data_IF_963426045322
#
_entry.id   IF_963426045322
#
_cell.length_a   1.000
_cell.length_b   1.000
_cell.length_c   1.000
_cell.angle_alpha   90.00
_cell.angle_beta   90.00
_cell.angle_gamma   90.00
#
_symmetry.space_group_name_H-M   'P 1'
#
loop_
_entity.id
_entity.type
_entity.pdbx_description
1 polymer ?
#
# COMPACT_ATOMS: atom_id res chain seq x y z
N UNK A 1 -3.03 2.11 -15.75
CA UNK A 1 -2.17 3.21 -14.60
C UNK A 1 -2.52 2.12 -13.47
N UNK A 2 -3.85 2.06 -13.34
CA UNK A 2 -4.66 0.98 -11.87
C UNK A 2 -3.13 0.11 -11.68
N UNK A 3 -3.45 -0.54 -12.74
CA UNK A 3 -1.70 -1.82 -12.63
C UNK A 3 -0.41 -1.55 -11.99
N UNK A 4 -0.23 -0.34 -13.07
CA UNK A 4 1.22 -0.37 -13.26
C UNK A 4 1.32 0.34 -11.93
N UNK A 5 0.52 1.40 -10.93
CA UNK A 5 0.57 2.04 -9.73
C UNK A 5 0.47 0.81 -8.59
N UNK A 6 0.20 -0.39 -8.89
CA UNK A 6 0.05 -1.35 -7.89
C UNK A 6 1.55 -2.19 -8.12
N UNK A 7 2.03 -1.89 -9.16
CA UNK A 7 3.60 -2.90 -9.13
C UNK A 7 3.36 -3.78 -10.09
N UNK A 8 2.38 -4.01 -11.07
CA UNK A 8 1.41 -5.23 -11.82
C UNK A 8 1.84 -4.42 -13.47
N UNK A 9 1.86 -5.54 -14.29
CA UNK A 9 1.64 -5.12 -15.70
C UNK A 9 0.53 -5.87 -16.08
N UNK A 10 -0.62 -4.79 -16.98
CA UNK A 10 -1.73 -4.98 -17.49
C UNK A 10 -1.46 -5.84 -18.82
N UNK A 11 -1.99 -7.02 -19.37
CA UNK A 11 -2.24 -7.79 -20.61
C UNK A 11 -3.52 -7.75 -21.20
N UNK A 12 -3.60 -6.71 -21.98
CA UNK A 12 -4.55 -6.33 -22.95
C UNK A 12 -5.16 -7.78 -23.92
N UNK A 13 -6.04 -8.01 -23.70
CA UNK A 13 -6.90 -9.05 -24.86
C UNK A 13 -7.95 -8.85 -25.81
N UNK A 14 -7.22 -9.07 -27.25
CA UNK A 14 -8.13 -8.29 -28.03
C UNK A 14 -8.88 -9.49 -29.11
N UNK A 15 -9.83 -9.79 -29.38
CA UNK A 15 -10.67 -10.76 -29.70
C UNK A 15 -11.25 -10.23 -30.96
N UNK A 16 -10.67 -10.83 -32.04
CA UNK A 16 -11.29 -10.72 -33.46
C UNK A 16 -12.56 -11.42 -33.75
N UNK A 17 -13.47 -10.77 -34.79
CA UNK A 17 -14.57 -11.74 -34.97
C UNK A 17 -14.29 -13.06 -35.72
N UNK A 18 -15.17 -13.77 -36.33
CA UNK A 18 -15.12 -14.74 -36.69
C UNK A 18 -14.17 -15.07 -37.87
N UNK A 19 -13.94 -14.07 -38.77
CA UNK A 19 -13.32 -13.87 -39.86
C UNK A 19 -12.16 -12.64 -39.79
N UNK A 20 -11.61 -12.89 -38.85
CA UNK A 20 -10.74 -12.35 -38.34
C UNK A 20 -10.01 -10.78 -38.21
N UNK A 21 -11.40 -9.94 -38.67
CA UNK A 21 -10.98 -8.79 -38.35
C UNK A 21 -11.19 -8.40 -36.90
N UNK A 22 -10.40 -7.61 -36.51
CA UNK A 22 -10.56 -6.64 -35.16
C UNK A 22 -11.88 -5.68 -35.22
N UNK A 23 -12.79 -6.02 -34.26
CA UNK A 23 -13.88 -4.56 -34.01
C UNK A 23 -13.40 -3.56 -33.85
N UNK A 24 -14.19 -2.62 -35.42
CA UNK A 24 -14.00 -1.22 -34.72
C UNK A 24 -14.03 -0.61 -33.52
N UNK A 25 -14.87 -0.66 -32.69
CA UNK A 25 -14.85 -0.16 -31.22
C UNK A 25 -13.46 -0.62 -30.59
N UNK A 26 -12.71 -1.91 -30.88
CA UNK A 26 -11.35 -1.95 -30.20
C UNK A 26 -10.55 -1.02 -30.72
N UNK A 27 -10.72 -0.85 -32.29
CA UNK A 27 -9.59 -0.27 -32.64
C UNK A 27 -9.51 1.36 -32.57
N UNK A 28 -11.18 1.80 -31.76
CA UNK A 28 -11.28 3.17 -31.34
C UNK A 28 -10.45 3.27 -29.87
N UNK A 29 -10.73 2.44 -29.26
CA UNK A 29 -10.01 2.58 -27.49
C UNK A 29 -8.68 2.47 -27.74
N UNK A 30 -7.57 1.18 -28.65
CA UNK A 30 -6.27 1.32 -29.06
C UNK A 30 -5.73 2.78 -29.42
N UNK A 31 -6.64 3.10 -30.33
CA UNK A 31 -6.00 4.47 -31.03
C UNK A 31 -5.92 5.65 -29.95
N UNK A 32 -6.89 5.64 -29.13
CA UNK A 32 -6.78 6.58 -28.29
C UNK A 32 -5.95 6.75 -26.84
N UNK A 33 -5.90 5.06 -26.80
CA UNK A 33 -4.70 4.61 -25.85
C UNK A 33 -3.42 5.09 -26.52
N UNK A 34 -3.23 4.88 -28.06
CA UNK A 34 -1.65 4.92 -28.61
C UNK A 34 -1.85 6.29 -28.40
N UNK A 35 -2.47 7.52 -28.84
CA UNK A 35 -2.67 8.42 -28.40
C UNK A 35 -2.21 9.42 -27.45
N UNK A 36 -2.54 8.71 -26.26
CA UNK A 36 -2.29 9.09 -24.60
C UNK A 36 -1.19 8.71 -24.39
N UNK A 37 -0.90 7.55 -24.55
CA UNK A 37 0.70 7.18 -24.57
C UNK A 37 2.19 7.62 -25.66
N UNK A 38 1.53 8.47 -26.22
CA UNK A 38 2.89 9.39 -27.33
C UNK A 38 3.52 10.55 -26.69
N UNK A 39 2.36 11.02 -25.25
CA UNK A 39 2.70 12.27 -24.41
C UNK A 39 3.16 11.75 -22.74
N UNK A 40 2.80 10.57 -22.61
CA UNK A 40 2.61 10.20 -21.16
C UNK A 40 3.58 8.93 -20.75
N UNK A 41 3.79 8.07 -21.96
CA UNK A 41 4.42 6.82 -21.70
C UNK A 41 5.75 6.31 -20.94
N UNK A 42 6.28 7.59 -20.61
CA UNK A 42 7.71 7.68 -19.53
C UNK A 42 6.92 7.16 -17.86
N UNK A 43 5.43 7.58 -18.29
CA UNK A 43 4.59 7.64 -16.51
C UNK A 43 4.38 6.45 -16.59
N UNK A 44 4.81 5.64 -17.34
CA UNK A 44 4.37 3.89 -17.29
C UNK A 44 5.23 3.05 -17.16
N UNK A 45 6.34 3.37 -19.11
CA UNK A 45 7.11 2.50 -19.00
C UNK A 45 8.67 2.68 -18.18
N UNK A 46 8.94 1.38 -17.32
CA UNK A 46 9.81 1.85 -16.29
C UNK A 46 9.71 2.32 -15.07
N UNK A 47 8.37 2.44 -14.90
CA UNK A 47 8.00 3.06 -13.66
C UNK A 47 7.57 2.08 -12.53
N UNK A 48 7.64 2.27 -10.95
CA UNK A 48 7.67 1.25 -10.53
C UNK A 48 5.97 1.55 -9.50
N UNK A 49 5.27 0.77 -8.87
CA UNK A 49 4.18 0.82 -7.90
C UNK A 49 4.51 2.60 -7.11
N UNK A 50 2.89 3.09 -6.69
CA UNK A 50 3.04 3.88 -5.90
C UNK A 50 3.29 3.78 -4.45
N UNK A 51 4.55 5.06 -3.78
CA UNK A 51 4.65 4.89 -2.38
C UNK A 51 3.40 4.91 -1.56
N UNK A 52 2.38 5.94 -1.65
CA UNK A 52 1.29 5.70 -1.48
C UNK A 52 0.17 4.56 -1.18
N UNK A 53 -0.62 4.53 -0.47
CA UNK A 53 -1.44 3.36 -0.14
C UNK A 53 -2.64 4.10 -1.22
N UNK A 54 -3.17 4.95 -0.58
CA UNK A 54 -4.71 5.46 -1.81
C UNK A 54 -4.35 7.23 -1.98
N UNK A 55 -4.84 7.84 -3.22
CA UNK A 55 -4.79 8.79 -3.65
C UNK A 55 -6.40 8.91 -4.47
N UNK A 56 -6.99 9.89 -3.36
CA UNK A 56 -8.57 9.28 -4.03
C UNK A 56 -9.20 10.19 -5.59
N UNK A 57 -8.28 10.95 -6.08
CA UNK A 57 -8.20 11.51 -7.22
C UNK A 57 -7.85 10.87 -8.10
N UNK A 58 -7.05 9.70 -8.21
CA UNK A 58 -6.47 8.92 -9.27
C UNK A 58 -5.19 8.10 -8.49
N UNK A 59 -3.73 7.79 -9.15
CA UNK A 59 -3.14 7.16 -9.06
C UNK A 59 -1.44 8.22 -9.16
N UNK A 60 -0.57 7.29 -8.65
CA UNK A 60 0.98 7.61 -8.44
C UNK A 60 1.77 6.34 -9.03
N UNK A 61 2.51 6.73 -10.05
CA UNK A 61 4.01 5.82 -10.52
C UNK A 61 4.65 6.02 -10.35
N UNK A 62 6.49 6.19 -9.88
CA UNK A 62 7.48 6.29 -9.78
C UNK A 62 8.74 6.06 -10.46
N UNK A 63 9.00 6.99 -10.90
CA UNK A 63 10.69 6.57 -11.49
C UNK A 63 11.58 7.36 -11.48
N UNK A 64 12.52 6.67 -10.07
CA UNK A 64 13.84 7.26 -9.63
C UNK A 64 13.39 8.48 -9.06
N UNK A 65 13.63 9.90 -9.03
CA UNK A 65 13.12 10.50 -8.29
C UNK A 65 12.21 11.27 -8.95
N UNK A 66 11.58 10.98 -9.64
CA UNK A 66 10.12 11.50 -10.35
C UNK A 66 8.62 10.70 -9.29
N UNK A 67 8.02 11.33 -9.14
CA UNK A 67 6.56 10.92 -9.18
C UNK A 67 5.46 11.19 -10.24
N UNK A 68 4.83 10.25 -10.96
CA UNK A 68 3.83 10.79 -11.63
C UNK A 68 2.68 10.88 -11.23
N UNK A 69 1.84 11.80 -10.95
CA UNK A 69 0.99 11.84 -10.82
C UNK A 69 -0.20 11.77 -11.47
N UNK A 70 -1.39 10.30 -11.33
CA UNK A 70 -2.59 10.55 -12.90
C UNK A 70 -3.97 10.64 -11.92
N UNK A 71 -4.02 11.72 -12.80
CA UNK A 71 -5.09 12.77 -11.93
C UNK A 71 -6.55 12.27 -13.29
N UNK A 72 -7.09 11.47 -12.47
CA UNK A 72 -8.92 11.37 -12.94
C UNK A 72 -9.47 11.90 -12.79
N UNK A 73 -9.93 12.04 -11.33
CA UNK A 73 -10.87 13.35 -10.99
C UNK A 73 -10.23 14.50 -10.35
N UNK A 74 -9.99 15.66 -11.15
CA UNK A 74 -9.81 16.56 -10.65
C UNK A 74 -10.85 17.36 -9.57
N UNK A 75 -9.88 18.18 -8.82
CA UNK A 75 -11.27 18.60 -7.53
C UNK A 75 -11.39 20.12 -8.27
N UNK A 76 -12.68 20.18 -7.82
CA UNK A 76 -13.65 21.17 -8.04
C UNK A 76 -12.97 22.73 -7.81
N UNK A 77 -12.20 22.63 -7.22
CA UNK A 77 -11.35 24.03 -6.78
C UNK A 77 -10.25 24.21 -7.21
N UNK A 78 -9.89 23.07 -8.22
CA UNK A 78 -8.40 23.09 -8.85
C UNK A 78 -7.15 23.13 -7.88
N UNK A 79 -7.28 22.90 -6.66
CA UNK A 79 -6.34 22.58 -5.76
C UNK A 79 -6.04 21.25 -6.09
N UNK A 80 -5.25 20.32 -6.39
CA UNK A 80 -4.58 18.81 -5.95
C UNK A 80 -4.22 18.49 -4.94
N UNK A 81 -4.66 17.65 -3.80
CA UNK A 81 -3.88 17.73 -2.63
C UNK A 81 -3.31 16.55 -2.44
N UNK A 82 -2.06 16.05 -1.91
CA UNK A 82 -1.47 14.83 -1.99
C UNK A 82 -0.75 15.15 -0.25
N UNK A 83 -1.44 13.93 0.53
CA UNK A 83 -0.89 13.70 1.39
C UNK A 83 0.19 12.31 1.61
N UNK A 84 1.43 13.02 2.88
CA UNK A 84 2.28 11.83 3.04
C UNK A 84 3.28 12.45 2.33
N UNK A 85 3.67 12.79 1.35
CA UNK A 85 5.27 13.37 0.85
C UNK A 85 5.91 13.70 1.73
N UNK A 86 6.88 12.81 2.06
CA UNK A 86 8.14 13.71 2.82
C UNK A 86 9.12 14.22 2.07
N UNK A 87 9.50 13.78 1.18
CA UNK A 87 10.51 13.78 0.50
C UNK A 87 10.23 15.88 -0.44
N UNK A 88 11.19 16.33 -0.43
CA UNK A 88 11.18 17.86 -0.88
C UNK A 88 10.63 17.86 -2.37
N UNK A 89 9.53 18.54 -2.47
CA UNK A 89 9.62 18.90 -4.23
C UNK A 89 10.50 19.90 -4.86
N UNK A 90 10.72 19.51 -5.77
CA UNK A 90 11.80 20.27 -6.30
C UNK A 90 10.85 21.31 -7.78
N UNK A 91 10.03 20.61 -8.39
CA UNK A 91 9.32 20.85 -9.58
C UNK A 91 8.04 20.09 -9.54
N UNK A 92 7.18 20.93 -10.71
CA UNK A 92 5.88 20.25 -11.03
C UNK A 92 5.37 20.86 -12.33
N UNK A 93 4.89 19.91 -13.05
CA UNK A 93 4.34 20.05 -14.75
C UNK A 93 3.53 19.43 -15.38
N UNK A 94 2.96 19.88 -16.29
CA UNK A 94 2.41 18.78 -16.75
C UNK A 94 3.70 17.91 -17.17
N UNK A 95 3.58 16.20 -17.79
CA UNK A 95 4.08 15.31 -18.24
C UNK A 95 4.23 16.09 -19.90
N UNK A 96 2.75 16.29 -20.55
CA UNK A 96 2.60 16.45 -22.04
C UNK A 96 3.54 18.24 -22.96
N UNK A 97 3.61 18.82 -21.29
CA UNK A 97 3.49 19.68 -21.65
C UNK A 97 5.17 20.96 -20.39
N UNK A 98 5.88 20.41 -20.43
CA UNK A 98 6.72 20.61 -19.28
C UNK A 98 7.99 21.85 -19.49
N UNK A 99 7.30 22.56 -20.28
CA UNK A 99 7.57 24.25 -20.28
C UNK A 99 6.60 24.89 -19.44
N UNK A 100 5.27 24.57 -18.93
CA UNK A 100 4.63 25.08 -17.95
C UNK A 100 4.75 24.16 -16.58
N UNK A 101 5.37 25.01 -15.80
CA UNK A 101 5.10 24.57 -14.14
C UNK A 101 3.92 24.67 -13.70
N UNK A 102 3.35 24.05 -12.85
CA UNK A 102 2.89 24.14 -11.42
C UNK A 102 3.22 24.50 -10.49
N UNK A 103 2.17 25.40 -9.65
CA UNK A 103 2.57 25.91 -8.76
C UNK A 103 2.47 25.45 -7.74
N UNK A 104 2.71 25.01 -6.81
CA UNK A 104 2.71 23.77 -5.78
C UNK A 104 3.42 25.11 -4.48
N UNK A 105 2.88 24.43 -3.41
CA UNK A 105 3.26 24.46 -2.15
C UNK A 105 3.32 22.84 -1.12
N UNK A 106 4.54 23.22 -0.35
CA UNK A 106 4.65 22.42 0.33
C UNK A 106 5.23 22.35 1.91
N UNK A 107 3.97 21.71 2.73
CA UNK A 107 4.18 22.22 4.02
C UNK A 107 4.50 20.68 5.23
N UNK A 108 5.20 20.38 5.30
CA UNK A 108 5.35 19.38 5.69
C UNK A 108 5.22 18.05 4.90
N UNK A 109 4.69 17.07 5.27
CA UNK A 109 4.07 16.15 4.15
C UNK A 109 2.48 16.15 3.79
N UNK A 110 2.35 17.73 3.86
CA UNK A 110 1.24 18.08 2.72
C UNK A 110 1.51 18.87 1.64
N UNK A 111 1.19 18.71 0.76
CA UNK A 111 1.40 19.30 -0.95
C UNK A 111 0.00 19.36 -1.53
N UNK A 112 0.24 21.02 -2.41
CA UNK A 112 -0.91 21.58 -2.89
C UNK A 112 -0.30 22.28 -4.49
N UNK A 113 -0.97 21.54 -5.56
CA UNK A 113 -0.82 21.55 -6.29
C UNK A 113 -1.77 22.76 -7.29
N UNK A 114 -1.70 23.55 -7.58
CA UNK A 114 -2.38 24.25 -8.54
C UNK A 114 -2.62 24.33 -9.94
N UNK A 115 -4.04 23.38 -10.47
CA UNK A 115 -4.24 22.78 -11.39
C UNK A 115 -4.12 24.09 -12.48
N UNK A 116 -3.62 23.67 -13.52
CA UNK A 116 -4.70 24.89 -14.80
C UNK A 116 -5.85 24.84 -15.21
N UNK A 117 -6.27 25.93 -15.61
CA UNK A 117 -7.43 25.92 -15.88
C UNK A 117 -8.21 25.15 -16.59
N UNK A 118 -7.30 24.04 -17.92
CA UNK A 118 -7.91 23.33 -18.74
C UNK A 118 -6.67 22.23 -18.80
N UNK A 119 -7.40 20.89 -18.48
CA UNK A 119 -6.26 19.55 -18.43
C UNK A 119 -6.50 19.04 -20.04
N UNK A 120 -5.29 19.08 -20.07
CA UNK A 120 -4.77 18.55 -21.69
C UNK A 120 -5.65 16.92 -22.04
N UNK A 121 -5.94 16.04 -20.74
CA UNK A 121 -7.08 15.44 -21.19
C UNK A 121 -8.04 14.98 -20.18
N UNK A 122 -9.13 14.74 -20.50
CA UNK A 122 -10.52 14.45 -19.59
C UNK A 122 -11.00 13.04 -18.61
N UNK A 123 -10.13 12.29 -19.00
CA UNK A 123 -9.84 10.84 -18.55
C UNK A 123 -9.07 10.89 -17.61
N UNK A 124 -7.16 11.47 -17.86
CA UNK A 124 -6.49 11.07 -17.11
C UNK A 124 -4.82 12.34 -17.47
N UNK A 125 -4.76 13.42 -16.75
CA UNK A 125 -4.09 14.12 -17.04
C UNK A 125 -2.47 13.63 -16.72
N UNK A 126 -1.42 13.37 -16.63
CA UNK A 126 -0.53 13.54 -15.77
C UNK A 126 0.57 14.91 -15.14
N UNK A 127 0.67 14.86 -14.30
CA UNK A 127 1.49 15.74 -13.48
C UNK A 127 2.78 15.40 -13.40
N UNK A 128 4.11 15.48 -13.68
CA UNK A 128 5.43 14.55 -13.39
C UNK A 128 6.15 16.27 -12.15
N UNK A 129 5.80 15.31 -10.90
CA UNK A 129 6.57 15.86 -9.37
C UNK A 129 8.12 15.26 -9.65
N UNK A 130 8.74 16.66 -9.62
CA UNK A 130 10.85 16.15 -9.22
C UNK A 130 10.96 16.32 -7.99
N UNK A 131 11.58 15.48 -7.46
CA UNK A 131 11.95 14.97 -6.31
C UNK A 131 13.37 15.66 -5.52
N UNK A 132 14.00 16.33 -4.50
CA UNK A 132 15.21 16.19 -4.10
C UNK A 132 16.11 14.89 -4.15
N UNK A 133 15.11 13.80 -3.69
CA UNK A 133 15.54 12.58 -3.54
C UNK A 133 14.73 11.33 -4.00
N UNK A 134 15.36 10.07 -3.70
CA UNK A 134 13.83 9.39 -3.46
C UNK A 134 12.76 9.51 -2.91
N UNK A 135 11.56 8.54 -3.70
CA UNK A 135 10.75 9.11 -2.58
C UNK A 135 10.28 8.13 -1.51
N UNK A 136 10.00 9.52 -0.30
CA UNK A 136 9.73 8.77 0.60
C UNK A 136 8.52 9.45 1.44
N UNK A 137 7.59 8.67 2.18
CA UNK A 137 6.25 9.29 2.31
C UNK A 137 5.98 8.90 4.05
N UNK A 138 4.85 9.47 4.63
CA UNK A 138 4.34 9.05 5.91
C UNK A 138 4.34 7.43 5.21
N UNK A 139 4.45 6.58 6.42
CA UNK A 139 4.09 5.38 6.51
C UNK A 139 2.23 5.50 6.96
N UNK A 140 1.84 4.10 6.35
CA UNK A 140 0.10 4.38 6.51
C UNK A 140 0.13 3.87 8.33
N UNK A 141 -1.44 4.24 8.36
CA UNK A 141 -1.95 4.43 9.79
C UNK A 141 -3.09 3.55 10.06
N UNK A 142 -2.88 2.49 10.83
CA UNK A 142 -4.23 1.86 11.41
C UNK A 142 -5.40 2.92 11.58
N UNK A 143 -6.46 2.55 11.26
CA UNK A 143 -7.58 3.37 12.31
C UNK A 143 -8.54 2.60 13.15
N UNK A 144 -8.79 2.62 14.38
CA UNK A 144 -9.83 1.96 15.21
C UNK A 144 -11.01 1.99 14.23
N UNK A 145 -11.82 1.21 14.65
CA UNK A 145 -13.26 1.23 13.99
C UNK A 145 -13.97 1.86 15.33
N UNK A 146 -15.11 1.50 15.28
CA UNK A 146 -16.33 2.69 15.62
C UNK A 146 -16.41 2.36 17.53
N UNK A 147 -15.63 0.65 17.71
CA UNK A 147 -15.81 0.31 19.18
C UNK A 147 -13.98 0.37 20.00
N UNK A 148 -13.30 0.99 19.11
CA UNK A 148 -11.77 1.40 19.70
C UNK A 148 -10.81 0.60 18.73
N UNK A 149 -11.27 -0.63 18.30
CA UNK A 149 -10.18 -1.99 17.78
C UNK A 149 -9.71 -1.50 16.88
N UNK A 150 -8.23 -2.29 16.92
CA UNK A 150 -7.08 -2.02 15.99
C UNK A 150 -7.69 -2.86 14.76
N UNK A 151 -7.49 -3.37 13.85
CA UNK A 151 -6.88 -4.47 13.00
C UNK A 151 -5.83 -4.04 12.00
N UNK A 152 -4.89 -5.14 12.25
CA UNK A 152 -3.26 -4.85 11.64
C UNK A 152 -3.20 -5.88 10.57
N UNK A 153 -3.92 -5.72 9.43
CA UNK A 153 -3.85 -6.30 8.55
C UNK A 153 -2.86 -6.23 7.14
N UNK A 154 -3.11 -7.32 6.32
CA UNK A 154 -2.31 -6.69 4.75
C UNK A 154 -2.09 -5.46 4.18
N UNK A 155 -3.31 -4.52 4.27
CA UNK A 155 -3.61 -3.46 4.20
C UNK A 155 -2.67 -2.12 4.06
N UNK A 156 -2.42 -1.77 5.49
CA UNK A 156 -1.45 -0.92 6.39
C UNK A 156 -0.28 -1.49 6.65
N UNK A 157 0.28 -2.87 6.45
CA UNK A 157 1.30 -3.44 6.84
C UNK A 157 2.18 -2.84 6.32
N UNK A 158 3.30 -2.76 6.22
CA UNK A 158 5.18 -2.40 5.65
C UNK A 158 5.78 -3.53 5.82
N UNK A 159 5.54 -4.75 4.95
CA UNK A 159 6.74 -5.79 5.00
C UNK A 159 8.27 -5.44 4.28
N UNK A 160 8.77 -6.00 5.33
CA UNK A 160 10.21 -6.31 5.16
C UNK A 160 11.07 -7.94 4.97
N UNK A 161 12.26 -7.60 4.43
CA UNK A 161 12.74 -8.99 4.33
C UNK A 161 12.41 -9.84 3.22
N UNK A 162 12.19 -11.41 3.37
CA UNK A 162 11.29 -12.26 1.96
C UNK A 162 9.87 -11.50 2.59
N UNK A 163 9.64 -10.88 3.15
CA UNK A 163 8.07 -11.32 3.61
C UNK A 163 7.32 -10.49 2.85
N UNK A 164 6.12 -11.14 2.02
CA UNK A 164 5.08 -10.00 1.21
C UNK A 164 4.05 -10.86 1.35
N UNK A 165 2.70 -9.39 0.97
CA UNK A 165 1.58 -9.27 0.98
C UNK A 165 0.95 -10.59 -0.28
N UNK A 166 0.27 -11.85 -0.18
CA UNK A 166 0.14 -12.59 -1.36
C UNK A 166 -1.88 -12.04 -0.97
N UNK A 167 -2.76 -12.79 -2.37
CA UNK A 167 -3.72 -12.95 -2.71
C UNK A 167 -3.79 -14.26 -2.93
N UNK A 168 -4.59 -14.94 -2.06
CA UNK A 168 -4.87 -16.59 -2.03
C UNK A 168 -5.77 -17.07 -2.96
N UNK A 169 -6.23 -18.15 -3.74
CA UNK A 169 -7.07 -18.83 -4.14
C UNK A 169 -8.03 -18.77 -3.81
N UNK A 170 -8.63 -18.75 -2.45
CA UNK A 170 -9.78 -18.62 -2.10
C UNK A 170 -10.23 -17.04 -1.68
N UNK A 171 -9.49 -15.75 -2.28
CA UNK A 171 -10.32 -14.41 -2.56
C UNK A 171 -9.53 -14.20 -1.16
N UNK A 172 -8.80 -13.90 -0.77
CA UNK A 172 -8.00 -13.59 0.56
C UNK A 172 -6.77 -13.37 0.99
N UNK A 173 -6.38 -12.14 1.16
CA UNK A 173 -5.08 -11.51 1.72
C UNK A 173 -4.64 -12.30 3.29
N UNK A 174 -2.86 -12.69 2.61
CA UNK A 174 -1.85 -12.68 4.06
C UNK A 174 -0.70 -12.17 3.55
N UNK A 175 0.06 -12.18 4.68
CA UNK A 175 1.88 -12.26 4.68
C UNK A 175 2.06 -13.33 4.43
N UNK A 176 2.82 -13.80 4.22
CA UNK A 176 3.81 -14.75 4.20
C UNK A 176 5.15 -15.09 3.27
N UNK A 177 5.90 -15.59 3.51
CA UNK A 177 7.35 -16.35 2.90
C UNK A 177 8.64 -15.70 4.31
N UNK A 178 7.67 -15.00 5.27
CA UNK A 178 8.97 -14.67 6.57
C UNK A 178 9.48 -15.90 7.39
N UNK A 179 10.71 -15.99 7.50
CA UNK A 179 11.80 -17.42 7.62
C UNK A 179 12.76 -16.75 8.43
N UNK A 180 13.20 -15.44 8.68
CA UNK A 180 14.07 -15.01 9.73
C UNK A 180 13.83 -14.23 10.41
N UNK A 181 14.22 -14.12 11.52
CA UNK A 181 13.89 -12.45 12.22
C UNK A 181 14.13 -11.05 11.44
N UNK A 182 14.75 -11.05 10.43
CA UNK A 182 14.81 -10.17 9.50
C UNK A 182 13.76 -10.00 8.74
N UNK A 183 12.84 -10.89 8.57
CA UNK A 183 11.68 -10.66 7.74
C UNK A 183 10.68 -10.25 8.66
N UNK A 184 9.76 -9.50 8.49
CA UNK A 184 9.15 -8.48 9.71
C UNK A 184 7.81 -7.87 9.10
N UNK A 185 6.70 -7.50 9.67
CA UNK A 185 5.67 -6.61 9.05
C UNK A 185 5.55 -5.92 10.21
N UNK A 186 5.35 -4.36 9.70
CA UNK A 186 5.28 -3.27 10.71
C UNK A 186 3.78 -2.64 10.62
N UNK A 187 3.68 -1.95 11.40
CA UNK A 187 2.19 -1.11 11.21
C UNK A 187 2.43 0.25 12.35
N UNK A 188 1.76 1.25 12.26
CA UNK A 188 1.82 2.27 12.74
C UNK A 188 0.56 2.90 12.93
N UNK A 189 -0.35 3.17 14.55
CA UNK A 189 -1.35 3.33 14.57
C UNK A 189 -0.91 4.96 16.01
N UNK A 190 -2.27 5.30 15.97
CA UNK A 190 -2.44 6.76 17.06
C UNK A 190 -3.43 6.70 17.59
N UNK A 191 -2.58 6.15 19.04
CA UNK A 191 -3.73 5.83 20.36
C UNK A 191 -3.53 7.78 20.95
N UNK A 192 -5.00 7.81 21.08
CA UNK A 192 -5.76 8.83 21.44
C UNK A 192 -5.32 9.07 22.55
N UNK A 193 -5.50 8.31 23.48
CA UNK A 193 -5.27 8.28 25.28
C UNK A 193 -4.98 6.75 25.69
N UNK A 194 -4.48 6.64 26.92
CA UNK A 194 -4.09 5.04 27.76
C UNK A 194 -5.09 4.44 27.58
N UNK A 195 -4.49 3.33 27.06
CA UNK A 195 -5.32 1.99 27.10
C UNK A 195 -4.54 0.63 26.81
N UNK A 196 -5.06 -0.14 27.75
CA UNK A 196 -5.03 -1.49 27.60
C UNK A 196 -6.20 -2.06 26.81
N UNK A 197 -5.32 -3.33 25.88
CA UNK A 197 -5.96 -4.12 25.09
C UNK A 197 -5.85 -5.58 25.41
N UNK A 198 -6.83 -6.21 24.88
CA UNK A 198 -6.11 -7.94 24.46
C UNK A 198 -6.02 -7.60 22.99
N UNK A 199 -4.62 -8.55 22.88
CA UNK A 199 -4.25 -8.85 21.40
C UNK A 199 -4.56 -10.29 20.75
N UNK A 200 -4.37 -9.85 20.32
CA UNK A 200 -5.43 -11.59 19.32
C UNK A 200 -4.48 -11.35 18.00
N UNK A 201 -4.07 -12.84 17.47
CA UNK A 201 -3.54 -13.01 15.85
C UNK A 201 -4.22 -14.09 15.66
N UNK A 202 -4.75 -13.60 14.62
CA UNK A 202 -5.50 -14.75 13.27
C UNK A 202 -4.27 -14.86 12.04
N UNK A 203 -4.11 -16.40 12.08
CA UNK A 203 -3.43 -16.65 10.97
C UNK A 203 -4.10 -18.09 10.43
N UNK A 204 -3.14 -18.96 9.50
CA UNK A 204 -2.93 -19.97 8.84
C UNK A 204 -2.14 -20.59 8.74
N UNK A 205 -2.16 -21.74 9.56
CA UNK A 205 -0.55 -23.03 9.62
C UNK A 205 -0.80 -24.40 9.06
N UNK A 206 0.38 -24.94 8.97
CA UNK A 206 0.24 -26.04 8.54
C UNK A 206 1.00 -26.71 9.30
N UNK A 207 1.09 -27.91 9.62
CA UNK A 207 1.07 -29.08 10.75
C UNK A 207 2.70 -28.91 11.15
N UNK A 208 3.59 -28.96 9.75
CA UNK A 208 4.98 -28.55 9.69
C UNK A 208 5.71 -27.10 10.21
N UNK A 209 4.66 -26.37 10.32
CA UNK A 209 4.97 -24.69 11.02
C UNK A 209 4.87 -24.69 12.46
N UNK A 210 3.75 -25.82 13.00
CA UNK A 210 3.17 -25.79 14.75
C UNK A 210 4.68 -25.77 15.98
N UNK A 211 4.86 -25.03 16.48
CA UNK A 211 5.80 -24.91 17.34
C UNK A 211 7.26 -24.01 17.12
N UNK A 212 6.95 -23.37 15.93
CA UNK A 212 7.47 -22.38 15.44
C UNK A 212 7.44 -20.80 15.94
N UNK A 213 8.65 -20.49 16.92
CA UNK A 213 8.34 -19.20 17.41
C UNK A 213 7.90 -17.63 16.78
N UNK A 214 7.44 -16.89 17.20
CA UNK A 214 7.24 -15.68 16.77
C UNK A 214 7.42 -14.86 17.78
N UNK A 215 7.63 -13.10 17.56
CA UNK A 215 7.24 -12.43 18.36
C UNK A 215 6.88 -10.86 18.19
N UNK A 216 6.21 -10.16 19.29
CA UNK A 216 5.26 -9.31 18.42
C UNK A 216 5.92 -7.63 19.22
N UNK A 217 6.41 -6.89 18.71
CA UNK A 217 6.46 -6.03 20.04
C UNK A 217 5.82 -4.61 20.30
N UNK A 218 5.38 -4.10 20.79
CA UNK A 218 4.12 -3.79 20.95
C UNK A 218 4.43 -2.46 22.58
N UNK A 219 4.33 -1.26 22.22
CA UNK A 219 4.49 -0.23 23.27
C UNK A 219 5.76 -0.89 24.38
N UNK A 220 6.93 -0.38 23.48
CA UNK A 220 8.09 -1.74 24.02
C UNK A 220 7.84 -2.46 24.89
N UNK A 221 7.26 -3.29 25.13
CA UNK A 221 6.60 -4.89 25.48
C UNK A 221 7.06 -5.55 24.31
N UNK A 222 7.62 -7.14 24.72
CA UNK A 222 7.61 -7.92 23.77
C UNK A 222 7.02 -9.00 24.33
N UNK A 223 6.23 -9.64 23.32
CA UNK A 223 5.10 -10.66 24.07
C UNK A 223 5.40 -11.72 22.44
N UNK A 224 6.31 -13.00 23.35
CA UNK A 224 6.30 -14.16 22.14
C UNK A 224 4.86 -15.18 22.16
N UNK A 225 5.38 -15.78 20.81
CA UNK A 225 4.10 -16.74 21.54
C UNK A 225 4.71 -18.51 19.93
N UNK A 226 3.84 -18.96 19.93
CA UNK A 226 4.45 -20.03 18.95
C UNK A 226 3.09 -20.56 18.15
N UNK A 227 3.59 -21.22 17.36
CA UNK A 227 2.57 -21.14 16.14
C UNK A 227 1.96 -22.37 16.30
N UNK A 228 0.58 -22.17 16.50
CA UNK A 228 -0.31 -23.37 16.47
C UNK A 228 -0.91 -24.19 15.04
N UNK A 229 -1.01 -25.44 14.95
CA UNK A 229 -1.24 -26.13 13.39
C UNK A 229 -2.72 -25.60 13.78
N UNK A 230 -3.51 -25.10 12.35
CA UNK A 230 -4.38 -25.22 12.04
C UNK A 230 -5.08 -25.76 11.04
N UNK A 231 -6.40 -25.97 10.64
CA UNK A 231 -7.40 -26.99 9.67
C UNK A 231 -6.59 -27.17 8.19
N UNK A 232 -5.46 -26.16 7.83
CA UNK A 232 -4.87 -26.67 6.87
C UNK A 232 -4.34 -24.90 5.88
N UNK A 233 -4.56 -25.23 4.73
CA UNK A 233 -3.96 -23.80 3.79
C UNK A 233 -5.11 -22.90 3.72
N UNK A 234 -5.29 -22.13 4.18
CA UNK A 234 -5.81 -20.89 4.67
C UNK A 234 -7.38 -20.81 5.64
N UNK A 235 -7.16 -22.36 6.32
CA UNK A 235 -8.07 -22.37 7.47
C UNK A 235 -7.71 -21.24 8.28
N UNK A 236 -8.13 -20.18 8.57
CA UNK A 236 -7.40 -18.93 9.38
C UNK A 236 -8.49 -19.14 11.12
N UNK A 237 -7.26 -19.30 11.93
CA UNK A 237 -7.83 -19.42 13.35
C UNK A 237 -7.48 -17.93 14.31
N UNK A 238 -8.17 -17.72 15.27
CA UNK A 238 -7.64 -16.70 15.90
C UNK A 238 -7.41 -17.12 17.48
N UNK A 239 -6.13 -16.55 17.80
CA UNK A 239 -5.31 -16.93 18.93
C UNK A 239 -5.05 -15.38 20.17
N UNK A 240 -6.25 -15.69 21.04
CA UNK A 240 -5.63 -14.82 22.14
C UNK A 240 -4.31 -14.48 22.73
N UNK A 241 -3.36 -13.77 22.56
CA UNK A 241 -1.84 -13.78 23.47
C UNK A 241 -1.65 -13.15 24.71
N UNK A 242 -2.03 -12.10 24.38
CA UNK A 242 -1.70 -11.65 26.00
C UNK A 242 -2.67 -10.07 25.56
N UNK A 243 -2.39 -9.35 27.50
CA UNK A 243 -3.00 -8.33 27.43
C UNK A 243 -1.89 -7.56 27.56
N UNK A 244 -1.90 -6.50 26.78
CA UNK A 244 -0.84 -5.05 27.04
C UNK A 244 -1.77 -3.51 26.97
N UNK A 245 -0.80 -3.38 28.43
CA UNK A 245 -1.20 -1.84 28.58
C UNK A 245 -0.22 -1.19 27.30
N UNK A 246 -0.88 0.06 27.11
CA UNK A 246 -0.30 1.16 26.68
C UNK A 246 -0.47 2.55 27.26
N UNK A 247 0.79 3.03 28.01
CA UNK A 247 0.26 4.29 28.78
C UNK A 247 0.41 5.49 28.88
N UNK A 248 0.72 5.65 27.12
CA UNK A 248 1.11 7.37 26.75
C UNK A 248 0.41 7.96 25.47
N UNK A 249 -0.29 8.51 25.31
CA UNK A 249 -0.81 9.00 23.97
C UNK A 249 -0.24 9.18 22.59
N UNK A 250 -0.34 8.78 21.33
CA UNK A 250 0.56 9.52 20.61
C UNK A 250 0.74 8.29 19.74
N UNK A 251 1.68 8.05 18.57
CA UNK A 251 1.95 7.31 17.63
C UNK A 251 2.74 6.28 18.06
N UNK A 252 1.78 4.95 17.69
CA UNK A 252 2.62 3.44 18.48
C UNK A 252 2.85 2.89 17.22
N UNK A 253 3.85 1.51 17.61
CA UNK A 253 4.16 1.25 16.56
C UNK A 253 4.08 -0.58 16.62
N UNK A 254 3.39 -1.44 16.41
CA UNK A 254 3.33 -2.28 16.03
C UNK A 254 4.18 -3.20 15.40
N UNK A 255 5.00 -4.49 15.75
CA UNK A 255 5.68 -5.27 14.85
C UNK A 255 5.71 -6.74 15.54
N UNK A 256 5.82 -7.65 13.78
CA UNK A 256 5.73 -9.19 14.29
C UNK A 256 7.15 -9.58 13.63
N UNK A 257 7.48 -10.23 13.68
CA UNK A 257 8.42 -11.23 12.81
C UNK A 257 8.57 -12.98 13.58
N UNK A 258 9.20 -13.45 13.00
CA UNK A 258 9.85 -15.02 13.39
C UNK A 258 10.98 -14.71 14.31
N UNK A 259 10.29 -15.81 15.30
CA UNK A 259 12.03 -15.49 16.67
C UNK A 259 13.20 -15.95 16.19
N UNK A 260 12.80 -16.82 15.31
CA UNK A 260 14.06 -17.56 15.09
C UNK A 260 14.17 -17.72 12.93
N UNK A 261 15.51 -18.40 13.13
CA UNK A 261 15.66 -18.71 11.25
C UNK A 261 14.94 -20.16 10.90
N UNK A 262 13.51 -20.27 10.47
CA UNK A 262 12.95 -21.67 9.89
C UNK A 262 12.83 -21.89 8.59
N UNK A 263 12.75 -23.18 8.31
CA UNK A 263 13.18 -23.94 6.97
C UNK A 263 12.05 -22.92 5.58
N UNK A 264 11.05 -22.48 5.92
CA UNK A 264 10.50 -21.92 4.94
C UNK A 264 9.36 -20.59 5.01
N UNK A 265 8.15 -21.27 6.57
CA UNK A 265 7.38 -19.82 6.47
C UNK A 265 6.76 -20.24 7.58
N UNK A 266 6.54 -18.78 8.35
CA UNK A 266 6.08 -18.70 9.80
C UNK A 266 4.93 -19.23 9.80
N UNK A 267 3.87 -18.72 9.42
CA UNK A 267 2.44 -18.62 9.54
C UNK A 267 1.81 -18.01 8.01
N UNK A 268 -0.07 -18.19 7.69
CA UNK A 268 0.30 -17.67 6.73
C UNK A 268 -0.60 -16.26 7.34
N UNK A 269 -0.39 -15.29 7.82
CA UNK A 269 -0.65 -14.51 8.47
C UNK A 269 -2.14 -13.16 7.94
N UNK A 270 -2.70 -13.21 8.92
CA UNK A 270 -4.39 -12.56 8.17
C UNK A 270 -4.35 -11.26 8.71
N UNK A 271 -4.02 -11.02 10.51
CA UNK A 271 -3.96 -10.08 11.17
C UNK A 271 -3.65 -10.07 12.51
N UNK A 272 -2.99 -8.90 13.18
CA UNK A 272 -3.40 -8.78 14.46
C UNK A 272 -4.62 -7.97 15.03
N UNK A 273 -5.35 -8.16 16.12
CA UNK A 273 -6.26 -7.18 16.71
C UNK A 273 -5.94 -6.74 18.00
N UNK A 274 -6.09 -5.32 18.40
CA UNK A 274 -5.81 -5.15 19.51
C UNK A 274 -7.59 -4.94 20.17
N UNK A 275 -7.96 -4.99 20.96
CA UNK A 275 -9.57 -5.16 21.45
C UNK A 275 -9.65 -4.28 22.81
N UNK A 276 -10.05 -3.16 23.23
CA UNK A 276 -10.22 -2.21 24.18
C UNK A 276 -11.09 -2.68 25.45
N UNK A 277 -9.91 -3.14 26.24
CA UNK A 277 -10.19 -3.67 27.54
C UNK A 277 -11.35 -2.58 28.39
N UNK A 278 -12.59 -2.82 29.20
CA UNK A 278 -13.14 -2.21 29.88
C UNK A 278 -13.24 -2.22 31.31
#
# INVERSE_FOLDING_TARGET
>A
VTVASRGGNYLLNIGPTGEGVIPEESVRVLRRVGQWMQGNSESIYGATGSPFLEIPWGYCTVKGRRLYLHVFDPPADGILKLEGLITDVRGAYLLVAPQQGIPFTQDGPELRFELPPTLPDTINTVISVELAGPPEVLPPVTLPDEKGTFTFGHYTARTFGATVKRFNRKGKFHLSKWAAPKDSARWFFDLKQPQTFQLSITYAAQPEWAGQPFSIRLGGQEITGEVAETGGWYDYQTFVLDTVALNRPGREKLIIHPGKEIPRNLMYFKALELYPVH
#
